data_IF_372770381160
#
_entry.id   IF_372770381160
#
_cell.length_a   1.000
_cell.length_b   1.000
_cell.length_c   1.000
_cell.angle_alpha   90.00
_cell.angle_beta   90.00
_cell.angle_gamma   90.00
#
_symmetry.space_group_name_H-M   'P 1'
#
loop_
_entity.id
_entity.type
_entity.pdbx_description
1 polymer ?
#
# COMPACT_ATOMS: atom_id res chain seq x y z
N UNK A 1 -12.86 -3.20 15.75
CA UNK A 1 -13.20 -2.16 14.84
C UNK A 1 -12.07 -1.68 13.67
N UNK A 2 -10.80 -1.00 14.39
CA UNK A 2 -9.90 -0.52 12.97
C UNK A 2 -9.63 -1.83 11.68
N UNK A 3 -9.94 -3.19 11.82
CA UNK A 3 -10.14 -3.77 10.67
C UNK A 3 -10.86 -3.89 9.93
N UNK A 4 -12.15 -3.62 10.83
CA UNK A 4 -13.58 -3.54 10.02
C UNK A 4 -13.46 -2.43 8.87
N UNK A 5 -12.94 -1.33 9.41
CA UNK A 5 -12.77 0.02 8.55
C UNK A 5 -11.74 -0.16 7.22
N UNK A 6 -11.24 -0.59 7.56
CA UNK A 6 -9.78 -1.25 6.61
C UNK A 6 -10.86 -2.76 5.39
N UNK A 7 -11.50 -3.29 6.01
CA UNK A 7 -12.14 -4.54 5.02
C UNK A 7 -13.17 -3.61 4.46
N UNK A 8 -13.50 -2.65 4.56
CA UNK A 8 -14.63 -1.78 4.38
C UNK A 8 -14.29 -0.49 2.82
N UNK A 9 -14.79 -1.34 1.98
CA UNK A 9 -14.57 -0.37 0.57
C UNK A 9 -16.13 -0.01 -0.19
N UNK A 10 -15.88 1.65 -0.19
CA UNK A 10 -16.64 2.41 -0.60
C UNK A 10 -16.18 3.68 -1.93
N UNK A 11 -17.02 3.01 -3.08
CA UNK A 11 -16.82 4.07 -4.32
C UNK A 11 -17.60 4.37 -4.66
N UNK A 12 -17.59 5.77 -5.64
CA UNK A 12 -18.28 6.45 -5.86
C UNK A 12 -19.31 7.55 -5.23
N UNK A 13 -19.50 7.81 -4.18
CA UNK A 13 -19.40 8.76 -3.12
C UNK A 13 -17.86 9.40 -1.99
N UNK A 14 -18.08 10.52 -1.59
CA UNK A 14 -17.04 10.97 -0.73
C UNK A 14 -17.71 10.31 0.48
N UNK A 15 -16.73 9.50 1.17
CA UNK A 15 -16.83 9.42 2.59
C UNK A 15 -15.46 9.72 3.68
N UNK A 16 -15.90 9.66 4.69
CA UNK A 16 -14.72 9.82 5.96
C UNK A 16 -13.91 8.70 6.71
N UNK A 17 -14.19 7.61 5.76
CA UNK A 17 -13.62 6.07 6.02
C UNK A 17 -11.89 6.31 6.80
N UNK A 18 -11.39 7.03 5.27
CA UNK A 18 -9.75 7.27 6.12
C UNK A 18 -9.68 8.00 7.03
N UNK A 19 -10.41 9.24 7.61
CA UNK A 19 -10.51 9.91 8.83
C UNK A 19 -10.83 9.02 9.81
N UNK A 20 -11.82 8.53 9.88
CA UNK A 20 -12.32 7.46 10.95
C UNK A 20 -11.02 5.82 11.16
N UNK A 21 -10.17 5.56 10.46
CA UNK A 21 -9.08 5.17 10.27
C UNK A 21 -8.05 5.52 10.96
N UNK A 22 -7.63 7.14 10.86
CA UNK A 22 -6.70 8.06 11.12
C UNK A 22 -7.02 7.89 12.35
N UNK A 23 -8.19 8.33 12.89
CA UNK A 23 -9.22 8.82 14.48
C UNK A 23 -8.31 7.10 15.25
N UNK A 24 -8.79 6.19 14.95
CA UNK A 24 -8.65 5.30 15.38
C UNK A 24 -7.62 4.60 15.68
N UNK A 25 -5.98 4.59 14.84
CA UNK A 25 -5.00 4.60 14.97
C UNK A 25 -4.23 5.87 15.92
N UNK A 26 -4.96 6.88 16.39
CA UNK A 26 -4.42 7.86 17.34
C UNK A 26 -4.34 7.42 18.70
N UNK A 27 -2.88 7.35 19.25
CA UNK A 27 -2.87 6.87 20.48
C UNK A 27 -3.09 8.05 21.49
N UNK A 28 -3.97 8.84 21.46
CA UNK A 28 -4.67 9.87 22.57
C UNK A 28 -6.59 8.72 22.56
N UNK A 29 -7.06 8.60 21.05
CA UNK A 29 -8.03 7.80 20.99
C UNK A 29 -7.79 6.34 21.79
N UNK A 30 -7.24 5.98 21.07
CA UNK A 30 -6.83 4.27 21.45
C UNK A 30 -6.76 4.10 22.97
N UNK A 31 -5.97 5.25 24.17
CA UNK A 31 -6.02 5.50 25.37
C UNK A 31 -7.23 5.98 26.21
N UNK A 32 -8.80 6.03 25.50
CA UNK A 32 -9.81 6.73 25.66
C UNK A 32 -9.42 8.10 26.22
N UNK A 33 -8.37 8.80 26.11
CA UNK A 33 -8.29 10.43 26.49
C UNK A 33 -8.61 11.48 25.65
N UNK A 34 -10.34 11.41 25.39
CA UNK A 34 -11.36 11.77 24.47
C UNK A 34 -11.86 13.12 24.79
N UNK A 35 -11.98 14.09 24.39
CA UNK A 35 -12.72 14.94 24.98
C UNK A 35 -13.87 15.50 23.98
N UNK A 36 -14.79 16.91 24.06
CA UNK A 36 -15.42 17.27 23.40
C UNK A 36 -14.26 18.14 21.98
N UNK A 37 -13.48 18.61 22.54
CA UNK A 37 -12.53 19.08 21.38
C UNK A 37 -11.56 18.48 20.89
N UNK A 38 -11.80 17.07 20.99
CA UNK A 38 -11.01 16.13 20.58
C UNK A 38 -10.27 16.52 18.87
N UNK A 39 -11.43 16.23 18.33
CA UNK A 39 -11.16 16.67 16.77
C UNK A 39 -10.88 17.78 16.17
N UNK A 40 -10.76 19.08 16.81
CA UNK A 40 -10.01 20.18 16.43
C UNK A 40 -8.94 20.47 17.14
N UNK A 41 -8.28 19.61 18.53
CA UNK A 41 -7.27 19.56 19.22
C UNK A 41 -5.73 19.02 17.54
N UNK A 42 -6.35 17.74 17.44
CA UNK A 42 -5.65 16.66 17.05
C UNK A 42 -5.91 17.03 15.08
N UNK A 43 -7.08 17.43 14.89
CA UNK A 43 -7.09 18.14 13.10
C UNK A 43 -7.50 19.35 12.98
N UNK A 44 -6.57 20.30 13.43
CA UNK A 44 -7.20 21.74 13.31
C UNK A 44 -7.61 22.53 12.52
N UNK A 45 -6.62 22.33 11.27
CA UNK A 45 -6.60 22.50 10.47
C UNK A 45 -7.54 21.30 8.94
N UNK A 46 -8.24 20.58 9.58
CA UNK A 46 -8.95 19.24 8.86
C UNK A 46 -8.38 18.00 8.65
N UNK A 47 -8.68 17.31 7.81
CA UNK A 47 -8.11 15.91 7.51
C UNK A 47 -7.92 16.15 6.16
N UNK A 48 -6.64 16.15 5.67
CA UNK A 48 -5.84 15.83 4.62
C UNK A 48 -5.86 14.71 4.23
N UNK A 49 -5.90 13.76 4.48
CA UNK A 49 -4.67 11.98 5.01
C UNK A 49 -3.58 12.18 5.45
N UNK A 50 -2.82 11.10 5.61
CA UNK A 50 -1.63 10.67 6.39
C UNK A 50 -0.58 10.52 5.09
N UNK A 51 0.58 10.82 5.35
CA UNK A 51 1.45 9.97 4.80
C UNK A 51 1.64 8.68 4.89
N UNK A 52 2.00 8.08 4.62
CA UNK A 52 2.34 6.31 4.39
C UNK A 52 3.40 6.22 5.88
N UNK A 53 3.36 5.87 6.71
CA UNK A 53 4.57 4.76 7.21
C UNK A 53 5.42 4.25 6.72
N UNK A 54 6.64 3.60 7.59
CA UNK A 54 7.47 2.92 7.23
C UNK A 54 7.11 1.74 6.76
N UNK A 55 6.16 1.16 7.65
CA UNK A 55 5.46 -0.22 7.35
C UNK A 55 4.36 0.06 6.29
N UNK A 56 3.74 1.12 6.08
CA UNK A 56 2.58 0.83 5.19
C UNK A 56 3.53 1.60 3.68
N UNK A 57 4.54 1.78 3.47
CA UNK A 57 5.60 1.68 2.29
C UNK A 57 5.95 0.64 1.78
N UNK A 58 6.31 -0.08 2.43
CA UNK A 58 6.38 -1.46 2.69
C UNK A 58 5.38 -2.38 2.23
N UNK A 59 4.16 -2.37 2.79
CA UNK A 59 3.09 -3.08 2.63
C UNK A 59 3.25 -2.49 1.01
N UNK A 60 2.57 -1.28 0.73
CA UNK A 60 2.29 0.10 -0.41
C UNK A 60 3.04 -0.62 -1.65
N UNK A 61 4.33 -1.23 -1.58
CA UNK A 61 5.23 -1.50 -2.44
C UNK A 61 5.27 -3.03 -2.58
N UNK A 62 5.28 -3.81 -2.18
CA UNK A 62 4.89 -5.35 -1.85
C UNK A 62 3.57 -5.74 -2.44
N UNK A 63 2.47 -4.94 -2.21
CA UNK A 63 0.75 -5.25 -2.76
C UNK A 63 1.26 -4.79 -4.63
N UNK A 64 2.13 -3.82 -4.65
CA UNK A 64 2.21 -2.87 -5.89
C UNK A 64 3.29 -4.18 -6.85
N UNK A 65 3.95 -5.05 -6.61
CA UNK A 65 4.98 -5.18 -7.22
C UNK A 65 4.09 -6.92 -7.46
N UNK A 66 3.63 -7.56 -6.40
CA UNK A 66 2.44 -8.58 -6.71
C UNK A 66 1.41 -8.39 -7.62
N UNK A 67 0.62 -7.36 -7.64
CA UNK A 67 -0.15 -6.72 -8.70
C UNK A 67 0.20 -6.91 -10.04
N UNK A 68 1.57 -6.50 -9.98
CA UNK A 68 2.11 -6.05 -11.47
C UNK A 68 2.57 -7.62 -11.99
N UNK A 69 3.08 -8.35 -10.77
CA UNK A 69 3.44 -9.67 -11.40
C UNK A 69 1.90 -10.57 -11.88
N UNK A 70 1.05 -10.44 -11.04
CA UNK A 70 -0.36 -10.92 -11.83
C UNK A 70 -0.91 -10.70 -12.91
N UNK A 71 -0.50 -9.02 -13.21
CA UNK A 71 -1.08 -8.10 -14.07
C UNK A 71 -0.35 -8.80 -15.37
N UNK A 72 0.72 -8.81 -15.29
CA UNK A 72 1.54 -9.19 -16.26
C UNK A 72 1.90 -11.04 -16.90
N UNK A 73 1.24 -11.91 -15.84
CA UNK A 73 1.02 -12.88 -15.96
C UNK A 73 -0.22 -13.36 -16.90
N UNK A 74 -1.20 -12.58 -16.47
CA UNK A 74 -2.71 -12.65 -17.13
C UNK A 74 -2.40 -12.19 -18.25
N UNK A 75 -2.21 -10.92 -19.03
CA UNK A 75 -1.36 -10.22 -20.51
C UNK A 75 -0.72 -11.14 -21.03
N UNK A 76 0.05 -12.15 -20.27
CA UNK A 76 0.74 -13.73 -21.06
C UNK A 76 2.12 -12.79 -21.52
N UNK A 77 2.52 -11.67 -20.95
CA UNK A 77 3.86 -11.45 -20.94
C UNK A 77 4.36 -11.63 -19.46
N UNK A 78 4.81 -12.40 -18.90
CA UNK A 78 4.67 -12.98 -17.56
C UNK A 78 7.13 -12.05 -18.13
N UNK A 79 7.14 -11.65 -16.74
CA UNK A 79 8.70 -11.36 -16.69
C UNK A 79 9.78 -12.04 -15.82
N UNK A 80 10.51 -12.66 -16.35
CA UNK A 80 11.65 -13.19 -15.55
C UNK A 80 12.53 -12.39 -14.30
N UNK A 81 12.11 -11.46 -14.51
CA UNK A 81 12.74 -9.99 -13.84
C UNK A 81 12.34 -10.26 -12.16
N UNK A 82 13.52 -9.89 -11.72
CA UNK A 82 13.33 -9.71 -10.16
C UNK A 82 14.00 -8.29 -9.39
N UNK A 83 14.94 -7.63 -10.03
CA UNK A 83 14.47 -6.48 -9.76
C UNK A 83 13.84 -5.62 -10.07
N UNK A 84 13.27 -4.69 -9.35
CA UNK A 84 12.23 -3.42 -9.51
C UNK A 84 12.20 -2.03 -9.15
N UNK A 85 12.03 -0.67 -8.92
CA UNK A 85 12.13 0.01 -8.81
C UNK A 85 10.82 0.71 -8.50
N UNK A 86 9.93 0.63 -7.31
CA UNK A 86 8.61 1.45 -6.64
C UNK A 86 8.60 2.31 -6.74
N UNK A 87 7.90 3.39 -7.56
CA UNK A 87 7.76 5.12 -7.25
C UNK A 87 6.57 4.89 -6.35
N UNK A 88 6.75 5.42 -5.05
CA UNK A 88 5.41 5.95 -4.20
C UNK A 88 5.57 7.05 -4.30
N UNK A 89 4.22 7.91 -4.47
CA UNK A 89 4.45 9.12 -4.93
C UNK A 89 5.64 9.44 -5.95
N UNK A 90 6.46 10.33 -5.49
CA UNK A 90 7.93 10.66 -6.25
C UNK A 90 8.46 9.80 -5.47
N UNK A 91 8.80 8.98 -4.58
CA UNK A 91 9.63 8.82 -3.85
C UNK A 91 10.52 6.93 -4.43
N UNK A 92 10.91 6.94 -4.85
CA UNK A 92 11.56 5.26 -5.61
C UNK A 92 12.07 4.57 -4.39
N UNK A 93 11.84 3.06 -4.17
CA UNK A 93 12.53 2.17 -3.67
C UNK A 93 12.71 0.69 -4.32
N UNK A 94 13.92 1.11 -4.28
CA UNK A 94 14.62 -0.40 -5.02
C UNK A 94 13.64 -1.73 -4.11
N UNK A 95 13.42 -2.81 -5.05
CA UNK A 95 12.93 -3.67 -5.06
C UNK A 95 13.26 -5.63 -5.28
N UNK A 96 14.28 -5.86 -4.62
CA UNK A 96 14.23 -7.52 -5.35
C UNK A 96 13.69 -8.41 -4.92
N UNK A 97 13.04 -8.79 -5.71
CA UNK A 97 12.05 -10.17 -5.49
C UNK A 97 12.55 -11.28 -6.02
N UNK A 98 12.09 -12.44 -5.04
CA UNK A 98 12.34 -14.13 -4.99
C UNK A 98 10.85 -14.63 -4.36
N UNK A 99 10.80 -16.20 -4.30
CA UNK A 99 10.19 -17.08 -3.83
C UNK A 99 10.49 -17.61 -2.66
N UNK A 100 9.43 -18.04 -1.87
CA UNK A 100 9.83 -19.33 -0.44
C UNK A 100 9.62 -20.17 -1.29
N UNK A 101 9.81 -21.72 -0.73
CA UNK A 101 9.41 -22.97 -0.87
C UNK A 101 7.72 -23.25 -0.66
N UNK A 102 7.19 -21.94 -0.35
CA UNK A 102 5.35 -21.76 0.13
C UNK A 102 4.89 -20.92 -1.07
N UNK A 103 5.70 -20.73 -1.65
CA UNK A 103 5.74 -19.61 -3.26
C UNK A 103 5.09 -18.27 -3.08
N UNK A 104 5.30 -18.11 -1.32
CA UNK A 104 4.99 -16.43 -1.41
C UNK A 104 6.49 -15.53 -1.40
N UNK A 105 5.88 -14.27 -1.44
CA UNK A 105 7.09 -13.60 -2.22
C UNK A 105 7.52 -12.83 -1.54
N UNK A 106 9.41 -12.75 -1.56
CA UNK A 106 9.78 -12.23 -0.75
C UNK A 106 10.53 -10.90 -1.65
N UNK A 107 10.49 -10.12 -0.54
CA UNK A 107 10.90 -8.42 -0.83
C UNK A 107 11.86 -7.79 -0.23
N UNK A 108 13.33 -7.75 -1.05
CA UNK A 108 14.50 -7.57 -0.16
C UNK A 108 14.45 -6.04 -0.96
N UNK A 109 14.44 -4.85 0.13
CA UNK A 109 14.06 -3.70 -0.30
C UNK A 109 15.43 -3.04 0.01
N UNK A 110 15.82 -2.01 -0.91
CA UNK A 110 16.89 -0.99 -0.94
C UNK A 110 17.21 -0.44 0.64
N UNK A 111 18.29 -0.82 0.91
CA UNK A 111 18.74 -0.58 2.87
C UNK A 111 18.24 -1.64 3.67
N UNK A 112 18.17 -2.43 2.89
CA UNK A 112 18.30 -4.09 3.93
C UNK A 112 17.18 -4.20 4.95
N UNK A 113 16.06 -4.39 4.47
CA UNK A 113 14.65 -4.36 4.86
C UNK A 113 14.09 -5.48 3.98
N UNK A 114 13.23 -6.45 4.58
CA UNK A 114 12.69 -7.58 3.79
C UNK A 114 11.58 -7.70 4.18
N UNK A 115 10.59 -8.14 3.77
CA UNK A 115 8.62 -8.49 3.71
C UNK A 115 8.36 -10.10 3.02
N UNK A 116 7.76 -10.68 3.92
CA UNK A 116 7.56 -11.38 3.49
C UNK A 116 5.84 -11.21 2.89
N UNK A 117 5.44 -11.88 1.58
CA UNK A 117 4.30 -11.47 1.11
C UNK A 117 3.27 -13.11 0.79
N UNK A 118 2.34 -13.20 1.56
CA UNK A 118 1.57 -14.44 1.08
C UNK A 118 -0.23 -14.59 1.12
N UNK A 119 -0.41 -15.55 1.22
CA UNK A 119 -2.40 -15.36 0.97
C UNK A 119 -2.99 -13.78 0.18
N UNK A 120 -2.53 -14.11 -0.63
CA UNK A 120 -2.77 -12.91 -2.03
C UNK A 120 -3.86 -13.51 -2.41
N UNK A 121 -4.98 -12.69 -2.23
CA UNK A 121 -6.73 -12.53 -2.94
C UNK A 121 -6.49 -11.41 -3.64
N UNK A 122 -6.13 -11.23 -4.86
CA UNK A 122 -6.06 -10.42 -5.72
C UNK A 122 -6.66 -10.86 -7.64
N UNK A 123 -7.03 -9.77 -8.14
CA UNK A 123 -6.53 -9.90 -9.66
C UNK A 123 -7.08 -8.60 -10.44
N UNK A 124 -6.92 -8.41 -11.47
CA UNK A 124 -7.22 -7.07 -12.16
C UNK A 124 -8.86 -7.01 -12.20
N UNK A 125 -8.99 -5.55 -11.47
CA UNK A 125 -10.45 -5.58 -11.90
C UNK A 125 -11.14 -5.60 -10.27
N UNK A 126 -10.16 -6.02 -9.08
CA UNK A 126 -10.81 -6.36 -8.42
C UNK A 126 -10.35 -4.92 -7.40
N UNK A 127 -11.47 -4.22 -6.71
CA UNK A 127 -11.18 -2.82 -5.87
C UNK A 127 -10.15 -2.70 -4.87
N UNK A 128 -9.91 -4.21 -4.46
CA UNK A 128 -9.54 -4.50 -3.11
C UNK A 128 -8.18 -5.59 -3.33
N UNK A 129 -7.37 -5.31 -2.68
CA UNK A 129 -5.83 -6.12 -2.79
C UNK A 129 -6.16 -6.59 -1.04
N UNK A 130 -5.78 -8.27 -0.92
CA UNK A 130 -5.78 -8.57 0.03
C UNK A 130 -4.75 -9.58 0.50
N UNK A 131 -3.51 -10.09 1.73
CA UNK A 131 -2.38 -10.40 1.72
C UNK A 131 -2.00 -10.73 2.97
N UNK A 132 -1.23 -11.47 3.47
CA UNK A 132 -0.63 -11.14 4.75
C UNK A 132 1.11 -10.97 4.39
N UNK A 133 1.01 -9.52 4.94
CA UNK A 133 3.12 -9.11 5.04
C UNK A 133 3.05 -9.40 6.75
N UNK A 134 4.64 -10.51 6.32
CA UNK A 134 5.40 -10.81 8.07
C UNK A 134 4.07 -11.19 8.54
N UNK A 135 3.41 -12.36 8.00
CA UNK A 135 2.45 -12.79 8.80
C UNK A 135 0.99 -12.39 9.57
N UNK A 136 1.06 -10.62 8.76
CA UNK A 136 0.19 -9.89 9.64
C UNK A 136 -1.10 -9.63 8.54
N UNK A 137 -2.54 -9.79 8.32
CA UNK A 137 -3.18 -10.17 7.64
C UNK A 137 -3.51 -8.06 6.87
N UNK A 138 -3.64 -7.61 5.89
CA UNK A 138 -4.24 -6.62 5.73
C UNK A 138 -4.84 -6.76 4.26
N UNK A 139 -6.03 -5.35 4.29
CA UNK A 139 -6.48 -5.43 3.37
C UNK A 139 -6.17 -3.06 2.10
N UNK A 140 -6.16 -3.43 1.28
CA UNK A 140 -5.74 -2.67 0.50
C UNK A 140 -6.81 -2.23 -0.65
N UNK A 141 -7.31 -0.64 -0.32
CA UNK A 141 -7.95 -0.58 -1.49
C UNK A 141 -7.01 -0.24 -2.75
N UNK A 142 -7.48 -0.50 -4.17
CA UNK A 142 -6.28 -0.26 -5.28
C UNK A 142 -7.71 0.09 -6.17
N UNK A 143 -7.06 1.15 -7.03
CA UNK A 143 -7.53 1.74 -8.14
C UNK A 143 -6.81 1.83 -9.21
N UNK A 144 -7.09 0.78 -10.65
CA UNK A 144 -5.61 1.08 -11.64
C UNK A 144 -6.07 2.40 -11.99
N UNK A 145 -4.79 3.14 -12.23
CA UNK A 145 -4.44 4.45 -13.43
C UNK A 145 -3.83 4.21 -14.53
N UNK A 146 -3.34 5.19 -15.42
CA UNK A 146 -3.40 4.74 -16.91
C UNK A 146 -1.60 4.34 -16.67
N UNK A 147 -0.70 4.52 -15.38
CA UNK A 147 0.61 4.49 -15.11
C UNK A 147 1.05 3.66 -13.88
N UNK A 148 -0.54 2.83 -13.57
CA UNK A 148 0.17 2.28 -12.23
C UNK A 148 -0.79 2.23 -11.87
N UNK A 149 -1.09 2.11 -10.35
CA UNK A 149 -2.24 2.03 -8.84
C UNK A 149 -2.38 3.40 -8.51
N UNK A 150 -3.14 3.29 -7.81
CA UNK A 150 -3.76 4.09 -6.58
C UNK A 150 -4.26 3.56 -5.73
N UNK A 151 -2.82 3.14 -4.47
CA UNK A 151 -3.23 1.99 -3.70
C UNK A 151 -3.69 3.64 -1.57
N UNK A 152 -4.70 2.50 -1.61
CA UNK A 152 -4.83 2.99 0.53
C UNK A 152 -5.04 2.15 0.97
N UNK A 153 -4.37 2.44 2.19
CA UNK A 153 -4.36 1.41 3.43
C UNK A 153 -4.81 1.97 4.03
N UNK A 154 -5.82 2.35 4.97
CA UNK A 154 -5.87 2.91 6.49
C UNK A 154 -6.30 4.16 6.00
N UNK A 155 -5.99 4.85 6.26
CA UNK A 155 -5.78 6.80 6.13
C UNK A 155 -4.64 7.30 5.19
N UNK A 156 -3.33 6.14 5.21
CA UNK A 156 -2.36 6.43 3.84
C UNK A 156 -2.65 6.23 2.44
N UNK A 157 -3.08 7.40 1.59
CA UNK A 157 -3.14 6.91 0.15
C UNK A 157 -2.01 7.21 -0.60
N UNK A 158 -1.18 6.51 -1.38
CA UNK A 158 -0.25 6.93 -2.09
C UNK A 158 -0.64 6.64 -4.21
N UNK A 159 0.04 7.07 -4.82
CA UNK A 159 -0.03 7.09 -6.33
C UNK A 159 1.39 5.81 -6.21
N UNK A 160 1.13 5.07 -7.22
CA UNK A 160 2.19 3.83 -7.24
C UNK A 160 2.42 3.47 -8.57
N UNK A 161 4.05 2.71 -8.83
CA UNK A 161 4.06 2.88 -9.98
C UNK A 161 5.44 1.67 -10.08
N UNK A 162 5.45 0.42 -10.57
CA UNK A 162 6.36 0.15 -10.84
C UNK A 162 7.14 -0.40 -11.71
N UNK A 163 8.53 -0.04 -11.97
CA UNK A 163 9.41 0.44 -12.90
C UNK A 163 10.16 -0.51 -13.39
N UNK A 164 10.71 -0.54 -14.30
CA UNK A 164 12.35 -1.18 -14.04
C UNK A 164 13.26 -0.34 -13.89
N UNK A 165 14.50 -0.81 -13.75
CA UNK A 165 15.25 0.11 -12.75
C UNK A 165 15.98 1.03 -13.45
N UNK A 166 15.87 0.71 -14.59
CA UNK A 166 16.54 2.00 -16.20
C UNK A 166 15.88 3.24 -15.66
N UNK A 167 14.39 2.75 -15.81
CA UNK A 167 13.36 4.09 -16.05
C UNK A 167 13.34 4.78 -14.36
N UNK A 168 13.05 3.96 -13.11
CA UNK A 168 13.54 4.26 -11.85
C UNK A 168 14.87 5.53 -11.49
N UNK A 169 15.87 5.42 -12.19
CA UNK A 169 16.72 6.13 -12.27
C UNK A 169 16.51 7.77 -12.89
N UNK A 170 15.79 7.27 -14.07
CA UNK A 170 15.60 8.32 -14.71
C UNK A 170 14.53 9.07 -13.91
N UNK A 171 13.91 8.62 -13.21
CA UNK A 171 12.45 9.51 -12.52
C UNK A 171 13.36 9.77 -10.96
N UNK A 172 14.32 9.70 -10.55
CA UNK A 172 14.88 10.16 -9.15
C UNK A 172 15.61 11.26 -9.89
N UNK A 173 15.93 11.69 -11.04
CA UNK A 173 16.49 12.77 -11.42
C UNK A 173 15.86 13.97 -12.04
N UNK A 174 14.20 13.69 -11.77
CA UNK A 174 13.27 14.45 -12.08
C UNK A 174 12.65 15.66 -10.94
#
# INVERSE_FOLDING_TARGET
MARALEDTHLAGVGHNVPFLAAVMDQPRFRSGNISTSYIKDEFPDGFHGLAPTDHQVRLIAAAAVAMNEIQAEQDGDPSDRTDWVVLIDKAPHGVDLSYDEDEALLLAFTGGRHARLAELDWRPGLPQFRAELDGEPFTADVARVADGFVIRHRAAKARVRVLRPRLGDLYARL
#
